data_IF_976360940981
#
_entry.id   IF_976360940981
#
_cell.length_a   1.000
_cell.length_b   1.000
_cell.length_c   1.000
_cell.angle_alpha   90.00
_cell.angle_beta   90.00
_cell.angle_gamma   90.00
#
_symmetry.space_group_name_H-M   'P 1'
#
loop_
_entity.id
_entity.type
_entity.pdbx_description
1 polymer ?
#
# COMPACT_ATOMS: atom_id res chain seq x y z
N UNK A 1 8.80 22.15 3.73
CA UNK A 1 7.70 21.58 3.46
C UNK A 1 8.47 20.25 4.62
N UNK A 2 8.14 19.28 5.14
CA UNK A 2 8.19 18.10 5.97
C UNK A 2 7.86 16.92 5.25
N UNK A 3 8.86 15.56 5.27
CA UNK A 3 8.07 14.81 4.91
C UNK A 3 7.01 14.03 6.22
N UNK A 4 6.36 13.11 5.93
CA UNK A 4 5.21 12.84 6.89
C UNK A 4 5.18 11.15 6.63
N UNK A 5 5.44 10.64 7.87
CA UNK A 5 5.20 9.02 7.43
C UNK A 5 3.83 8.94 7.97
N UNK A 6 2.57 7.91 7.15
CA UNK A 6 1.79 7.75 7.64
C UNK A 6 1.56 6.01 7.69
N UNK A 7 1.89 5.52 9.14
CA UNK A 7 2.16 4.31 9.17
C UNK A 7 0.84 3.55 9.60
N UNK A 8 0.16 2.88 9.42
CA UNK A 8 -1.04 1.77 9.41
C UNK A 8 -1.49 0.48 8.77
N UNK A 9 -2.19 -0.08 9.01
CA UNK A 9 -2.82 -1.39 8.43
C UNK A 9 -2.67 -1.24 6.91
N UNK A 10 -2.34 -1.89 6.16
CA UNK A 10 -2.50 -1.54 4.86
C UNK A 10 -4.27 -1.38 4.02
N UNK A 11 -5.05 -1.86 4.75
CA UNK A 11 -6.77 -1.47 4.43
C UNK A 11 -7.08 0.19 4.47
N UNK A 12 -5.84 1.14 5.13
CA UNK A 12 -6.34 2.19 5.20
C UNK A 12 -5.77 3.26 4.50
N UNK A 13 -4.75 2.76 2.85
CA UNK A 13 -4.58 3.15 1.83
C UNK A 13 -4.27 2.07 0.47
N UNK A 14 -4.69 0.84 0.68
CA UNK A 14 -4.56 -0.12 -0.17
C UNK A 14 -5.68 0.69 -1.61
N UNK A 15 -5.25 0.33 -2.63
CA UNK A 15 -5.82 1.30 -4.03
C UNK A 15 -6.20 2.54 -4.01
N UNK A 16 -5.37 3.12 -3.13
CA UNK A 16 -5.55 4.28 -3.09
C UNK A 16 -6.53 4.94 -2.37
N UNK A 17 -7.39 4.39 -1.62
CA UNK A 17 -8.43 4.74 -0.99
C UNK A 17 -8.51 4.53 0.71
N UNK A 18 -9.05 5.10 1.40
CA UNK A 18 -8.86 5.67 3.07
C UNK A 18 -8.28 6.78 2.89
N UNK A 19 -7.82 6.98 3.49
CA UNK A 19 -6.36 8.45 3.71
C UNK A 19 -6.16 8.95 2.50
N UNK A 20 -5.77 8.38 1.61
CA UNK A 20 -5.49 8.78 0.04
C UNK A 20 -6.38 9.16 -0.45
N UNK A 21 -7.89 8.63 -0.72
CA UNK A 21 -8.87 9.38 -0.89
C UNK A 21 -9.37 10.76 -0.30
N UNK A 22 -9.33 11.40 1.18
CA UNK A 22 -9.65 12.08 1.45
C UNK A 22 -8.37 13.05 1.38
N UNK A 23 -7.16 12.55 1.05
CA UNK A 23 -5.99 13.73 1.31
C UNK A 23 -6.04 14.07 -0.37
N UNK A 24 -6.48 13.43 -1.37
CA UNK A 24 -6.91 13.73 -2.47
C UNK A 24 -7.36 14.93 -3.10
N UNK A 25 -8.73 14.94 -2.33
CA UNK A 25 -10.01 15.85 -1.69
C UNK A 25 -9.16 17.02 -1.33
N UNK A 26 -8.39 16.67 0.36
CA UNK A 26 -8.16 18.08 0.52
C UNK A 26 -7.11 18.94 0.26
N UNK A 27 -6.14 18.12 -0.40
CA UNK A 27 -4.85 18.83 -0.84
C UNK A 27 -4.19 17.86 -2.42
N UNK A 28 -4.97 18.16 -3.31
CA UNK A 28 -4.64 17.63 -4.53
C UNK A 28 -3.04 17.60 -4.88
N UNK A 29 -2.60 18.96 -4.30
CA UNK A 29 -1.43 19.19 -4.46
C UNK A 29 -0.24 18.26 -3.36
N UNK A 30 -0.21 17.52 -2.80
CA UNK A 30 0.42 16.31 -2.11
C UNK A 30 0.68 15.12 -3.05
N UNK A 31 2.15 14.90 -2.70
CA UNK A 31 2.82 13.91 -3.70
C UNK A 31 3.05 12.68 -2.64
N UNK A 32 1.73 11.74 -2.98
CA UNK A 32 1.81 10.41 -1.60
C UNK A 32 2.03 9.76 -2.94
N UNK A 33 2.41 8.71 -2.19
CA UNK A 33 3.04 7.07 -2.33
C UNK A 33 2.94 6.51 -1.11
N UNK A 34 2.54 4.78 -1.60
CA UNK A 34 1.68 3.89 -0.85
C UNK A 34 2.90 2.76 -0.81
N UNK A 35 2.77 2.15 -0.03
CA UNK A 35 3.80 1.02 -0.31
C UNK A 35 2.64 -0.42 0.69
N UNK A 36 2.73 -1.26 0.11
CA UNK A 36 1.42 -2.13 0.69
C UNK A 36 2.52 -3.51 0.32
N UNK A 37 1.86 -4.72 1.75
CA UNK A 37 3.05 -5.75 1.53
C UNK A 37 1.77 -6.61 1.36
N UNK A 38 1.94 -7.66 0.10
CA UNK A 38 1.56 -8.72 0.19
C UNK A 38 1.92 -10.31 0.48
N UNK A 39 1.50 -11.27 0.62
CA UNK A 39 1.88 -12.50 1.13
C UNK A 39 1.65 -13.23 -0.14
N UNK A 40 2.42 -13.91 -0.93
CA UNK A 40 2.31 -15.28 -2.12
C UNK A 40 2.81 -16.11 -1.90
N UNK A 41 2.15 -17.45 -2.11
CA UNK A 41 3.00 -18.62 -2.55
C UNK A 41 4.03 -18.95 -3.49
N UNK A 42 3.87 -18.05 -4.36
CA UNK A 42 5.14 -17.93 -5.57
C UNK A 42 5.11 -16.38 -5.66
N UNK A 43 6.55 -16.17 -5.67
CA UNK A 43 7.37 -14.73 -5.75
C UNK A 43 7.20 -14.79 -7.52
N UNK A 44 7.30 -15.52 -8.40
CA UNK A 44 7.23 -14.90 -10.15
C UNK A 44 6.58 -14.18 -10.41
N UNK A 45 5.52 -13.98 -9.94
CA UNK A 45 4.47 -13.18 -11.06
C UNK A 45 3.47 -12.46 -9.09
N UNK A 46 2.90 -11.18 -9.67
CA UNK A 46 2.45 -10.44 -8.67
C UNK A 46 0.94 -10.88 -9.35
N UNK A 47 -0.26 -11.46 -8.31
CA UNK A 47 -1.70 -11.60 -8.73
C UNK A 47 -1.93 -10.46 -9.78
N UNK A 48 -2.81 -10.59 -10.12
CA UNK A 48 -3.78 -9.96 -10.75
C UNK A 48 -4.38 -8.62 -10.11
N UNK A 49 -4.83 -9.53 -8.96
CA UNK A 49 -5.38 -8.28 -7.99
C UNK A 49 -5.25 -7.24 -7.06
N UNK A 50 -3.76 -7.86 -7.16
CA UNK A 50 -2.81 -6.77 -6.53
C UNK A 50 -2.07 -5.64 -7.44
N UNK A 51 -2.16 -5.54 -8.40
CA UNK A 51 -1.59 -4.59 -9.79
C UNK A 51 -1.61 -3.27 -9.13
N UNK A 52 -2.85 -2.71 -8.40
CA UNK A 52 -3.32 -1.29 -8.41
C UNK A 52 -3.40 -1.18 -7.14
N UNK A 53 -3.12 -2.43 -5.80
CA UNK A 53 -3.29 -2.25 -4.87
C UNK A 53 -2.34 -0.80 -4.13
N UNK A 54 -1.23 -0.58 -4.08
CA UNK A 54 0.26 0.53 -4.11
C UNK A 54 1.16 1.08 -5.12
N UNK A 55 1.25 2.33 -5.06
CA UNK A 55 2.38 2.46 -5.58
C UNK A 55 3.75 1.46 -5.50
N UNK A 56 3.76 0.98 -4.58
CA UNK A 56 5.41 -0.13 -3.91
C UNK A 56 4.67 -1.13 -3.52
N UNK A 57 4.96 -2.24 -4.12
CA UNK A 57 4.03 -3.12 -3.45
C UNK A 57 5.70 -4.34 -3.18
N UNK A 58 5.45 -4.92 -1.79
CA UNK A 58 6.81 -5.63 -0.91
C UNK A 58 5.72 -7.21 -1.24
N UNK A 59 5.95 -7.96 -1.67
CA UNK A 59 5.66 -9.06 -2.38
C UNK A 59 6.58 -9.99 -1.25
N UNK A 60 6.05 -10.90 -0.11
CA UNK A 60 6.99 -11.85 0.67
C UNK A 60 6.33 -12.89 0.39
N UNK A 61 7.15 -13.89 0.86
CA UNK A 61 6.71 -15.54 1.23
C UNK A 61 5.18 -15.80 1.96
N UNK A 62 4.28 -16.22 1.85
CA UNK A 62 3.05 -16.94 2.45
C UNK A 62 3.95 -17.25 4.20
N UNK A 63 5.32 -17.88 4.26
CA UNK A 63 5.75 -18.59 5.49
C UNK A 63 6.63 -17.41 6.75
N UNK A 64 6.46 -16.12 5.68
CA UNK A 64 6.01 -14.56 6.47
C UNK A 64 5.00 -14.34 7.22
N UNK A 65 6.05 -14.37 8.94
CA UNK A 65 4.91 -14.34 10.19
C UNK A 65 4.40 -13.18 10.09
N UNK A 66 2.88 -12.70 9.79
CA UNK A 66 2.03 -11.94 10.12
C UNK A 66 2.33 -11.42 11.52
N UNK A 67 2.13 -10.25 11.89
CA UNK A 67 1.92 -8.85 13.05
C UNK A 67 0.01 -8.68 12.87
N UNK A 68 -0.82 -8.49 14.10
CA UNK A 68 -1.50 -7.42 13.74
C UNK A 68 -1.30 -5.94 14.51
#
# INVERSE_FOLDING_TARGET
GGRFLHFNGTYHSDFHEGIGWYLQQARPELKVVTIATVTAEQLDRLPDEDRERADIILMVDADVPGSY
#
